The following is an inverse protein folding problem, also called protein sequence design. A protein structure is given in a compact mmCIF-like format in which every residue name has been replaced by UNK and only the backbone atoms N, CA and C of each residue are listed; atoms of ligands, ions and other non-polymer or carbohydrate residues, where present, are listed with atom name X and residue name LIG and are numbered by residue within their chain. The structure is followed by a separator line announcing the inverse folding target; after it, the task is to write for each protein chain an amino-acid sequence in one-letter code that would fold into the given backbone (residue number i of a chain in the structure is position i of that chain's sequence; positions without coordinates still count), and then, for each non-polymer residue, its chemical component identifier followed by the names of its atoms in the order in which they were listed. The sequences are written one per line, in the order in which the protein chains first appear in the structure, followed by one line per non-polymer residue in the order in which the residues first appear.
data_IF_524594509497
#
_entry.id   IF_524594509497
#
_cell.length_a   1.000
_cell.length_b   1.000
_cell.length_c   1.000
_cell.angle_alpha   90.00
_cell.angle_beta   90.00
_cell.angle_gamma   90.00
#
_symmetry.space_group_name_H-M   'P 1'
#
loop_
_entity.id
_entity.type
_entity.pdbx_description
1 polymer ?
#
# COMPACT_ATOMS: atom_id res chain seq x y z
N UNK A 1 2.83 13.91 -5.27
CA UNK A 1 3.15 12.58 -5.82
C UNK A 1 4.29 11.86 -4.67
N UNK A 2 4.44 10.52 -3.98
CA UNK A 2 5.11 10.01 -3.63
C UNK A 2 6.22 9.76 -4.29
N UNK A 3 7.59 10.20 -3.30
CA UNK A 3 8.67 10.36 -4.12
C UNK A 3 9.34 8.84 -4.09
N UNK A 4 10.48 8.86 -5.06
CA UNK A 4 11.23 7.38 -5.25
C UNK A 4 11.50 6.56 -4.42
N UNK A 5 11.90 7.45 -3.43
CA UNK A 5 12.86 6.98 -1.93
C UNK A 5 11.81 6.39 -1.76
N UNK A 6 10.30 6.60 -1.52
CA UNK A 6 9.08 5.94 -0.75
C UNK A 6 8.83 4.86 -1.85
N UNK A 7 9.50 3.78 -2.89
CA UNK A 7 8.71 2.99 -3.60
C UNK A 7 9.46 1.77 -3.49
N UNK A 8 9.16 0.77 -4.00
CA UNK A 8 9.57 -0.60 -3.88
C UNK A 8 9.38 -0.40 -5.59
N UNK A 9 10.58 -1.31 -5.90
CA UNK A 9 10.70 -0.59 -7.53
C UNK A 9 10.92 -2.35 -8.43
N UNK A 10 12.18 -3.35 -7.52
CA UNK A 10 12.82 -4.23 -8.04
C UNK A 10 11.41 -5.58 -7.85
N UNK A 11 11.37 -6.17 -9.03
CA UNK A 11 10.88 -7.30 -8.92
C UNK A 11 10.80 -8.53 -7.33
N UNK A 12 12.33 -8.68 -7.16
CA UNK A 12 12.85 -9.56 -6.26
C UNK A 12 12.61 -8.80 -4.49
N UNK A 13 12.27 -7.80 -4.63
CA UNK A 13 11.74 -6.94 -3.18
C UNK A 13 10.42 -7.17 -2.95
N UNK A 14 9.50 -7.27 -4.06
CA UNK A 14 8.16 -7.59 -3.93
C UNK A 14 8.37 -9.40 -3.40
N UNK A 15 9.11 -9.70 -4.43
CA UNK A 15 8.74 -11.51 -4.17
C UNK A 15 9.35 -11.63 -2.25
N UNK A 16 10.32 -11.06 -2.29
CA UNK A 16 10.84 -11.05 -1.06
C UNK A 16 9.72 -10.66 0.08
N UNK A 17 9.36 -9.38 -0.03
CA UNK A 17 8.20 -9.52 1.21
C UNK A 17 7.20 -10.41 0.93
N UNK A 18 6.25 -10.56 -0.01
CA UNK A 18 5.40 -12.04 -0.37
C UNK A 18 5.87 -13.10 0.42
N UNK A 19 7.17 -13.47 0.44
CA UNK A 19 7.46 -14.69 0.92
C UNK A 19 7.75 -14.69 2.77
N UNK A 20 8.14 -13.32 2.97
CA UNK A 20 8.65 -13.20 4.29
C UNK A 20 7.88 -12.14 4.93
N UNK A 21 7.50 -11.45 4.75
CA UNK A 21 6.39 -10.81 4.90
C UNK A 21 4.97 -10.86 5.84
N UNK A 22 4.25 -10.41 6.63
CA UNK A 22 3.04 -10.60 7.38
C UNK A 22 1.87 -10.33 6.29
N UNK A 23 0.73 -10.35 6.30
CA UNK A 23 -0.43 -10.06 5.33
C UNK A 23 -1.35 -9.67 6.06
N UNK A 24 -2.00 -8.58 6.03
CA UNK A 24 -3.82 -8.51 6.40
C UNK A 24 -4.13 -8.47 5.34
N UNK A 25 -5.92 -8.35 5.63
CA UNK A 25 -6.79 -7.79 4.46
C UNK A 25 -8.00 -7.80 4.80
N UNK A 26 -8.77 -6.30 4.15
CA UNK A 26 -9.93 -5.90 3.95
C UNK A 26 -10.90 -6.37 2.64
N UNK A 27 -11.98 -6.08 2.82
CA UNK A 27 -12.74 -6.23 1.26
C UNK A 27 -11.75 -6.26 0.00
N UNK A 28 -11.55 -4.56 0.16
CA UNK A 28 -10.56 -4.00 -1.02
C UNK A 28 -9.23 -4.80 -1.43
N UNK A 29 -8.38 -4.53 -0.02
CA UNK A 29 -7.08 -4.56 -0.36
C UNK A 29 -6.69 -5.89 0.52
N UNK A 30 -5.38 -5.94 0.06
CA UNK A 30 -4.12 -6.83 0.87
C UNK A 30 -3.26 -6.32 1.00
N UNK A 31 -2.30 -6.22 2.19
CA UNK A 31 -1.45 -5.26 2.25
C UNK A 31 -0.65 -6.28 3.20
N UNK A 32 0.72 -6.24 2.57
CA UNK A 32 1.63 -7.41 3.35
C UNK A 32 2.91 -6.20 4.00
N UNK A 33 3.29 -6.77 4.62
CA UNK A 33 4.88 -5.98 5.72
C UNK A 33 5.90 -6.76 5.80
N UNK A 34 6.61 -5.81 5.95
CA UNK A 34 8.00 -6.77 6.29
C UNK A 34 8.90 -5.78 6.57
N UNK A 35 9.74 -5.83 8.56
CA UNK A 35 10.24 -4.81 8.82
C UNK A 35 11.33 -5.01 7.92
N UNK A 36 12.07 -3.29 7.97
CA UNK A 36 13.31 -3.52 7.50
C UNK A 36 14.36 -2.47 8.25
N UNK A 37 15.26 -3.03 9.54
CA UNK A 37 16.06 -2.19 9.40
C UNK A 37 16.81 -0.89 8.95
N UNK A 38 17.07 -1.47 7.78
CA UNK A 38 17.67 -0.56 6.87
C UNK A 38 17.23 0.80 6.56
N UNK A 39 15.71 0.97 6.80
CA UNK A 39 14.64 1.70 6.50
C UNK A 39 14.58 2.95 7.51
N UNK A 40 14.68 4.23 6.37
CA UNK A 40 14.89 5.51 7.82
C UNK A 40 13.55 6.13 7.57
N UNK A 41 12.60 5.52 6.96
CA UNK A 41 11.36 5.86 6.45
C UNK A 41 10.35 4.38 5.59
N UNK A 42 9.03 4.55 5.65
CA UNK A 42 8.40 3.39 4.73
C UNK A 42 9.22 3.50 3.27
N UNK A 43 8.94 2.14 3.00
CA UNK A 43 8.52 1.98 1.44
C UNK A 43 7.44 1.51 1.15
N UNK A 44 7.12 1.87 -0.47
CA UNK A 44 5.43 1.08 -0.91
C UNK A 44 5.74 0.67 -2.31
N UNK A 45 4.93 -0.56 -2.18
CA UNK A 45 5.06 -1.26 -3.10
C UNK A 45 3.50 -1.26 -3.51
N UNK A 46 3.14 -1.33 -4.95
CA UNK A 46 1.51 -1.21 -5.26
C UNK A 46 1.65 -2.38 -6.19
N UNK A 47 0.33 -3.30 -6.16
CA UNK A 47 0.18 -4.18 -7.34
C UNK A 47 -1.29 -4.17 -7.88
N UNK A 48 -1.67 -3.91 -8.80
CA UNK A 48 -3.04 -3.38 -9.18
C UNK A 48 -2.93 -4.65 -10.69
N UNK A 49 -3.92 -5.77 -10.46
CA UNK A 49 -3.64 -6.34 -12.11
C UNK A 49 -4.77 -6.17 -13.03
N UNK A 50 -4.37 -6.32 -14.14
CA UNK A 50 -5.13 -5.87 -15.19
C UNK A 50 -6.35 -6.45 -15.62
N UNK A 51 -6.64 -7.52 -14.59
CA UNK A 51 -8.14 -8.14 -14.05
C UNK A 51 -8.86 -6.94 -13.76
N UNK A 52 -8.61 -5.78 -12.86
CA UNK A 52 -9.42 -4.78 -12.40
C UNK A 52 -9.80 -3.67 -13.21
N UNK A 53 -9.48 -3.84 -14.75
CA UNK A 53 -10.10 -2.83 -15.83
C UNK A 53 -8.64 -2.55 -16.85
N UNK A 54 -9.42 -1.56 -17.17
CA UNK A 54 -8.22 -0.54 -18.20
C UNK A 54 -7.38 0.08 -17.50
N UNK A 55 -6.48 0.68 -18.31
CA UNK A 55 -4.72 1.66 -17.66
C UNK A 55 -6.20 2.73 -17.05
N UNK A 56 -6.77 3.49 -17.51
CA UNK A 56 -7.71 4.76 -16.96
C UNK A 56 -8.59 3.78 -15.21
N UNK A 57 -8.72 3.15 -15.45
CA UNK A 57 -9.41 2.73 -13.97
C UNK A 57 -8.10 1.74 -12.90
N UNK A 58 -6.88 1.25 -13.40
CA UNK A 58 -5.81 1.20 -12.58
C UNK A 58 -5.13 1.94 -12.30
N UNK A 59 -4.78 3.72 -13.21
CA UNK A 59 -4.09 4.49 -12.68
C UNK A 59 -4.65 5.44 -11.42
N UNK A 60 -6.50 5.37 -11.46
CA UNK A 60 -7.01 5.99 -10.82
C UNK A 60 -6.83 5.07 -9.17
N UNK A 61 -7.03 4.00 -9.24
CA UNK A 61 -6.28 3.09 -7.97
C UNK A 61 -4.95 3.67 -7.44
N UNK A 62 -4.21 3.13 -8.36
CA UNK A 62 -3.14 4.05 -7.96
C UNK A 62 -2.55 4.99 -7.81
N UNK A 63 -2.72 5.71 -7.78
CA UNK A 63 -2.94 7.49 -7.41
C UNK A 63 -3.12 7.53 -6.37
N UNK A 64 -4.55 7.36 -6.25
CA UNK A 64 -5.47 7.21 -4.79
C UNK A 64 -4.57 6.45 -3.89
N UNK A 65 -3.94 5.36 -3.89
CA UNK A 65 -3.42 4.65 -2.81
C UNK A 65 -1.94 5.79 -2.43
N UNK A 66 -1.35 6.39 -3.58
CA UNK A 66 -0.04 7.09 -3.69
C UNK A 66 -0.44 8.07 -2.41
N UNK A 67 -1.79 8.51 -2.96
CA UNK A 67 -2.17 10.12 -2.55
C UNK A 67 -2.15 9.41 -0.74
N UNK A 68 -2.70 8.70 -0.08
CA UNK A 68 -2.69 8.12 0.67
C UNK A 68 -1.81 7.96 1.88
N UNK A 69 -0.66 7.53 1.20
CA UNK A 69 0.37 7.18 1.74
C UNK A 69 1.18 8.04 2.30
N UNK A 70 1.00 9.26 0.91
CA UNK A 70 1.55 11.31 0.85
C UNK A 70 0.88 11.49 2.25
N UNK A 71 -0.18 11.47 2.82
CA UNK A 71 -0.97 12.23 3.11
C UNK A 71 -0.66 11.43 4.71
N UNK A 72 -0.45 10.33 4.91
CA UNK A 72 0.42 9.70 6.23
C UNK A 72 1.37 9.52 6.42
N UNK A 73 2.46 10.46 5.13
CA UNK A 73 4.04 9.89 5.11
C UNK A 73 4.62 10.08 6.63
N UNK A 74 4.44 10.78 7.60
CA UNK A 74 4.73 10.87 8.17
C UNK A 74 4.72 10.31 9.99
N UNK A 75 3.19 9.46 9.36
CA UNK A 75 2.79 9.23 10.60
C UNK A 75 3.18 7.60 10.12
N UNK A 76 3.32 6.84 8.89
CA UNK A 76 3.57 5.26 8.99
C UNK A 76 5.62 5.10 9.69
N UNK A 77 4.91 3.62 10.12
CA UNK A 77 6.43 3.58 10.57
C UNK A 77 7.93 3.17 9.20
N UNK A 78 9.10 3.29 9.99
CA UNK A 78 9.82 2.11 8.85
C UNK A 78 9.74 0.97 7.97
N UNK A 79 8.75 0.43 7.61
CA UNK A 79 8.72 -0.72 6.80
C UNK A 79 8.54 -1.04 5.68
N UNK A 80 8.53 -1.76 4.78
CA UNK A 80 8.30 -2.08 3.74
C UNK A 80 7.05 -2.63 3.60
N UNK A 81 5.91 -1.70 2.66
CA UNK A 81 4.60 -2.46 2.17
C UNK A 81 4.37 -2.52 0.97
N UNK A 82 3.45 -3.77 0.91
CA UNK A 82 2.85 -3.76 -0.55
C UNK A 82 1.39 -3.69 -0.25
N UNK A 83 1.01 -2.70 -1.09
CA UNK A 83 -0.65 -2.34 -1.59
C UNK A 83 -1.01 -3.47 -2.63
N UNK A 84 -1.98 -4.83 -3.21
CA UNK A 84 -2.16 -5.44 -3.66
C UNK A 84 -3.85 -4.93 -3.37
N UNK A 85 -4.62 -4.19 -5.10
CA UNK A 85 -5.97 -3.98 -5.02
C UNK A 85 -6.47 -5.38 -5.30
N UNK A 86 -7.82 -5.04 -4.65
CA UNK A 86 -8.91 -6.57 -5.58
C UNK A 86 -9.79 -6.17 -6.29
N UNK A 87 -10.88 -7.11 -6.76
CA UNK A 87 -11.97 -7.05 -7.30
C UNK A 87 -12.82 -5.59 -7.10
N UNK A 88 -12.92 -5.58 -5.78
CA UNK A 88 -13.66 -4.95 -5.30
C UNK A 88 -13.22 -3.20 -5.36
N UNK A 89 -12.36 -3.33 -5.35
CA UNK A 89 -11.53 -1.56 -5.70
C UNK A 89 -11.64 -1.19 -6.68
N UNK A 90 -12.23 -2.04 -7.90
CA UNK A 90 -12.56 -1.36 -9.05
C UNK A 90 -13.30 -0.02 -9.39
N UNK A 91 -14.78 -0.62 -8.58
CA UNK A 91 -15.86 0.70 -8.49
C UNK A 91 -16.14 1.63 -7.65
N UNK A 92 -14.81 1.42 -7.05
CA UNK A 92 -14.46 2.45 -5.39
C UNK A 92 -14.45 4.37 -6.15
N UNK A 93 -15.01 4.80 -5.55
CA UNK A 93 -13.88 6.50 -5.88
C UNK A 93 -12.34 6.73 -4.94
N UNK A 94 -12.37 7.51 -4.97
CA UNK A 94 -10.66 7.73 -4.32
C UNK A 94 -11.24 8.30 -2.83
N UNK A 95 -12.11 8.45 -2.32
CA UNK A 95 -12.22 9.08 -1.04
C UNK A 95 -12.64 7.58 -0.31
N UNK A 96 -13.44 6.57 -0.69
CA UNK A 96 -13.50 5.45 -0.77
C UNK A 96 -12.44 4.57 -0.56
N UNK A 97 -11.29 4.73 -1.30
CA UNK A 97 -10.21 4.14 -1.77
C UNK A 97 -9.38 4.49 -0.28
N UNK A 98 -9.45 5.75 0.12
CA UNK A 98 -8.58 6.35 1.09
C UNK A 98 -9.59 6.02 2.43
N UNK A 99 -10.26 5.45 3.10
CA UNK A 99 -11.18 4.63 4.27
C UNK A 99 -10.82 3.46 3.93
N UNK A 100 -10.98 2.92 3.21
CA UNK A 100 -10.42 1.30 3.30
C UNK A 100 -9.16 1.11 3.54
N UNK A 101 -7.83 2.08 2.56
CA UNK A 101 -6.54 1.83 3.24
C UNK A 101 -6.50 2.17 4.62
N UNK A 102 -7.25 3.63 5.07
CA UNK A 102 -6.35 3.52 6.26
C UNK A 102 -7.05 2.44 7.41
N UNK A 103 -8.33 1.75 6.92
CA UNK A 103 -8.84 0.37 7.35
C UNK A 103 -8.01 -0.63 7.73
N UNK A 104 -7.52 -0.85 6.70
CA UNK A 104 -6.54 -2.15 6.75
C UNK A 104 -4.97 -1.71 6.64
N UNK A 105 -4.69 -0.60 6.99
CA UNK A 105 -3.77 -0.55 7.53
C UNK A 105 -3.55 -0.27 9.04
N UNK A 106 -4.76 -0.07 9.88
CA UNK A 106 -4.45 0.12 11.11
C UNK A 106 -4.64 -1.48 11.46
N UNK A 107 -5.28 -1.92 11.00
CA UNK A 107 -5.08 -3.44 10.78
C UNK A 107 -3.40 -4.19 11.26
N UNK A 108 -3.30 -3.55 9.89
CA UNK A 108 -1.74 -4.23 9.88
C UNK A 108 -0.43 -3.16 10.55
N UNK A 109 -1.32 -2.24 11.30
CA UNK A 109 -0.15 -1.98 12.96
C UNK A 109 0.93 -1.02 12.30
N UNK A 110 0.70 -0.29 11.27
CA UNK A 110 1.87 0.37 10.87
C UNK A 110 1.90 2.01 11.01
N UNK A 111 0.68 2.73 11.40
CA UNK A 111 0.70 3.66 12.01
C UNK A 111 1.73 3.87 13.26
N UNK A 112 2.37 5.78 13.36
CA UNK A 112 2.76 5.50 14.91
C UNK A 112 1.79 5.34 15.70
N UNK A 113 1.91 5.26 16.76
CA UNK A 113 1.55 5.52 18.01
C UNK A 113 1.60 6.76 18.48
N UNK A 114 1.09 7.75 17.92
CA UNK A 114 0.84 8.83 18.73
C UNK A 114 -0.10 8.96 20.04
N UNK A 115 0.55 9.52 21.40
CA UNK A 115 -0.33 9.57 22.11
C UNK A 115 -1.58 11.18 22.04
#
# INVERSE_FOLDING_TARGET
MLEKAYRIKKNSDFQFIYKKGKSVANRQFVVYTKPNKDLEHFRLGISVSKKLGNAVVRNRIKRAIRENFKIHKEDIIPIDIVVIARQPAKDMDTLQIQASLEHVLKIAKVFNKRV
#
